data_IF_244502344817
#
_entry.id   IF_244502344817
#
_cell.length_a   1.000
_cell.length_b   1.000
_cell.length_c   1.000
_cell.angle_alpha   90.00
_cell.angle_beta   90.00
_cell.angle_gamma   90.00
#
_symmetry.space_group_name_H-M   'P 1'
#
loop_
_entity.id
_entity.type
_entity.pdbx_description
1 polymer ?
#
# COMPACT_ATOMS: atom_id res chain seq x y z
N UNK A 1 7.19 31.16 22.19
CA UNK A 1 7.03 30.98 20.92
C UNK A 1 8.00 29.99 20.06
N UNK A 2 7.09 29.04 20.09
CA UNK A 2 8.21 27.63 20.04
C UNK A 2 7.24 27.06 18.43
N UNK A 3 8.07 27.20 17.23
CA UNK A 3 7.17 26.60 16.38
C UNK A 3 7.59 25.02 16.03
N UNK A 4 6.57 23.97 16.14
CA UNK A 4 6.63 22.63 16.15
C UNK A 4 7.01 22.69 14.23
N UNK A 5 8.16 22.41 14.62
CA UNK A 5 9.05 21.92 13.47
C UNK A 5 8.52 19.88 13.42
N UNK A 6 7.97 19.39 13.68
CA UNK A 6 7.75 17.96 13.98
C UNK A 6 7.61 17.62 12.03
N UNK A 7 9.19 17.26 11.66
CA UNK A 7 9.48 16.31 10.59
C UNK A 7 9.12 14.86 10.85
N UNK A 8 8.53 14.63 9.53
CA UNK A 8 8.10 13.46 9.70
C UNK A 8 9.01 12.20 10.04
N UNK A 9 8.72 11.86 11.37
CA UNK A 9 9.53 10.11 11.51
C UNK A 9 9.94 9.64 10.70
N UNK A 10 11.43 9.36 10.01
CA UNK A 10 11.85 8.42 9.22
C UNK A 10 11.36 7.23 9.68
N UNK A 11 10.65 6.18 8.81
CA UNK A 11 10.11 5.11 9.54
C UNK A 11 11.63 4.00 9.57
N UNK A 12 11.67 3.29 10.20
CA UNK A 12 12.91 2.16 9.96
C UNK A 12 12.18 1.45 9.25
N UNK A 13 13.37 0.27 8.62
CA UNK A 13 13.30 -0.86 7.73
C UNK A 13 12.14 -1.77 8.43
N UNK A 14 11.89 -1.98 9.50
CA UNK A 14 10.66 -3.43 10.26
C UNK A 14 9.57 -2.47 10.07
N UNK A 15 9.30 -0.69 10.53
CA UNK A 15 8.16 -0.39 10.07
C UNK A 15 7.48 -0.44 8.61
N UNK A 16 8.35 -0.21 7.67
CA UNK A 16 8.43 -0.14 6.35
C UNK A 16 7.92 -1.85 6.06
N UNK A 17 7.96 -2.79 6.34
CA UNK A 17 8.14 -3.83 6.34
C UNK A 17 6.31 -4.32 6.69
N UNK A 18 6.25 -3.96 8.21
CA UNK A 18 4.88 -4.24 8.91
C UNK A 18 3.64 -3.47 7.94
N UNK A 19 3.89 -2.10 7.56
CA UNK A 19 3.20 -1.55 6.80
C UNK A 19 3.03 -2.23 5.30
N UNK A 20 3.91 -2.53 4.71
CA UNK A 20 3.64 -3.59 3.74
C UNK A 20 2.61 -5.10 3.52
N UNK A 21 3.13 -5.49 4.88
CA UNK A 21 2.00 -6.72 5.62
C UNK A 21 0.80 -6.52 5.44
N UNK A 22 0.25 -5.27 6.17
CA UNK A 22 -0.59 -4.59 6.87
C UNK A 22 -1.56 -4.58 5.15
N UNK A 23 -0.91 -3.55 4.27
CA UNK A 23 -1.32 -3.11 3.13
C UNK A 23 -2.07 -4.51 2.51
N UNK A 24 -0.66 -5.64 2.10
CA UNK A 24 -1.26 -6.91 1.48
C UNK A 24 -2.54 -7.70 2.37
N UNK A 25 -2.63 -7.87 3.65
CA UNK A 25 -3.72 -8.08 4.61
C UNK A 25 -5.12 -7.34 3.91
N UNK A 26 -4.76 -6.55 3.92
CA UNK A 26 -5.85 -5.39 3.54
C UNK A 26 -6.63 -5.43 2.13
N UNK A 27 -5.70 -5.58 1.39
CA UNK A 27 -5.90 -5.94 -0.21
C UNK A 27 -6.58 -7.61 0.08
N UNK A 28 -6.31 -8.35 -0.10
CA UNK A 28 -6.32 -10.16 0.44
C UNK A 28 -7.81 -10.18 0.48
N UNK A 29 -8.29 -8.93 2.00
CA UNK A 29 -9.54 -9.37 2.55
C UNK A 29 -10.35 -8.83 1.65
N UNK A 30 -10.16 -7.65 0.65
CA UNK A 30 -11.04 -6.63 -0.38
C UNK A 30 -11.31 -7.93 -1.72
N UNK A 31 -10.81 -8.85 -1.82
CA UNK A 31 -10.41 -10.05 -3.01
C UNK A 31 -10.00 -8.54 -4.00
N UNK A 32 -8.69 -8.34 -3.84
CA UNK A 32 -7.78 -7.66 -4.70
C UNK A 32 -7.46 -8.44 -6.33
N UNK A 33 -7.49 -7.67 -7.27
CA UNK A 33 -7.61 -8.69 -8.84
C UNK A 33 -6.54 -7.30 -8.74
N UNK A 34 -4.84 -7.78 -9.38
CA UNK A 34 -4.12 -6.97 -10.40
C UNK A 34 -2.87 -7.31 -9.36
N UNK A 35 -2.27 -6.18 -9.50
CA UNK A 35 -0.71 -6.77 -8.47
C UNK A 35 -0.20 -5.65 -7.58
N UNK A 36 0.70 -5.60 -7.11
CA UNK A 36 1.91 -4.89 -6.22
C UNK A 36 3.30 -4.69 -6.86
N UNK A 37 3.74 -3.44 -7.49
CA UNK A 37 5.16 -3.53 -7.65
C UNK A 37 5.98 -3.03 -6.18
N UNK A 38 6.76 -3.51 -5.60
CA UNK A 38 7.64 -2.78 -4.79
C UNK A 38 8.94 -2.57 -4.97
N UNK A 39 9.54 -1.09 -4.60
CA UNK A 39 10.73 -0.91 -5.43
C UNK A 39 11.22 -0.30 -4.45
N UNK A 40 12.47 -1.39 -4.35
CA UNK A 40 13.36 -0.83 -3.53
C UNK A 40 14.59 0.06 -3.71
N UNK A 41 14.85 0.47 -2.91
CA UNK A 41 16.16 1.68 -3.15
C UNK A 41 17.13 1.32 -1.96
N UNK A 42 18.81 1.30 -2.38
CA UNK A 42 19.68 1.45 -1.41
C UNK A 42 19.13 -0.19 -0.59
N UNK A 43 18.70 -1.11 -0.50
CA UNK A 43 18.91 -1.99 0.66
C UNK A 43 16.87 -2.25 1.29
N UNK A 44 16.43 -1.25 0.78
CA UNK A 44 14.85 -0.70 1.88
C UNK A 44 13.87 -0.77 1.06
N UNK A 45 12.67 -0.77 1.14
CA UNK A 45 11.61 -0.42 0.79
C UNK A 45 11.51 1.16 0.55
N UNK A 46 11.60 1.52 -1.00
CA UNK A 46 11.21 2.62 -1.72
C UNK A 46 9.81 3.39 -1.69
N UNK A 47 9.08 2.31 -2.85
CA UNK A 47 8.22 2.80 -3.76
C UNK A 47 7.31 1.55 -3.55
N UNK A 48 5.89 1.59 -3.12
CA UNK A 48 4.66 0.63 -3.58
C UNK A 48 4.12 0.77 -4.93
N UNK A 49 3.72 0.75 -5.67
CA UNK A 49 2.20 1.25 -6.68
C UNK A 49 2.06 0.19 -6.45
N UNK A 50 0.66 0.36 -6.53
CA UNK A 50 -0.39 -0.87 -6.72
C UNK A 50 -1.53 -0.32 -7.88
N UNK A 51 -1.45 -1.73 -8.90
CA UNK A 51 -2.17 -1.60 -10.33
C UNK A 51 -3.12 -2.77 -9.93
N UNK A 52 -5.10 -2.32 -9.89
CA UNK A 52 -5.83 -3.16 -9.85
C UNK A 52 -6.26 -3.09 -10.91
N UNK A 53 -6.76 -4.69 -11.45
CA UNK A 53 -7.80 -4.74 -12.59
C UNK A 53 -8.88 -4.54 -12.15
N UNK A 54 -10.09 -3.83 -12.95
CA UNK A 54 -11.56 -3.54 -12.98
C UNK A 54 -11.94 -4.32 -13.87
N UNK A 55 -12.56 -5.88 -13.34
CA UNK A 55 -13.53 -6.76 -14.01
C UNK A 55 -14.65 -5.94 -14.06
N UNK A 56 -14.99 -5.05 -15.37
CA UNK A 56 -15.79 -4.84 -16.09
C UNK A 56 -17.28 -5.23 -16.00
N UNK A 57 -17.47 -5.81 -15.57
CA UNK A 57 -18.25 -7.50 -16.00
C UNK A 57 -18.74 -7.87 -14.70
N UNK A 58 -18.87 -7.04 -13.85
CA UNK A 58 -20.13 -7.55 -12.43
C UNK A 58 -21.29 -6.92 -13.20
N UNK A 59 -22.10 -7.88 -13.86
CA UNK A 59 -23.27 -7.46 -14.30
C UNK A 59 -24.42 -7.23 -12.97
N UNK A 60 -23.94 -6.23 -12.50
CA UNK A 60 -25.24 -5.89 -11.38
C UNK A 60 -26.62 -6.38 -11.64
N UNK A 61 -26.85 -7.55 -10.62
CA UNK A 61 -28.15 -8.26 -11.09
C UNK A 61 -29.42 -6.92 -10.64
N UNK A 62 -30.17 -7.10 -12.00
CA UNK A 62 -31.02 -6.14 -11.66
C UNK A 62 -32.08 -6.90 -11.15
N UNK A 63 -32.26 -6.13 -10.28
CA UNK A 63 -33.89 -6.02 -9.19
C UNK A 63 -34.81 -5.67 -9.60
#
# INVERSE_FOLDING_TARGET
MDKKNGAPKKLSRTDKHDRLFEMIRMLAAREFTGYLKVNFSQGGIGRIEKLEELALNREDPKE
#
